data_IF_954523715433
#
_entry.id   IF_954523715433
#
_cell.length_a   1.000
_cell.length_b   1.000
_cell.length_c   1.000
_cell.angle_alpha   90.00
_cell.angle_beta   90.00
_cell.angle_gamma   90.00
#
_symmetry.space_group_name_H-M   'P 1'
#
loop_
_entity.id
_entity.type
_entity.pdbx_description
1 polymer ?
#
# COMPACT_ATOMS: atom_id res chain seq x y z
N UNK A 1 12.37 -30.47 5.44
CA UNK A 1 11.47 -29.95 5.72
C UNK A 1 11.49 -28.80 6.23
N UNK A 2 11.70 -27.07 6.24
CA UNK A 2 12.12 -26.06 7.12
C UNK A 2 11.26 -25.58 8.52
N UNK A 3 9.90 -25.68 7.97
CA UNK A 3 8.89 -25.15 8.86
C UNK A 3 8.14 -26.34 9.63
N UNK A 4 8.55 -26.59 11.04
CA UNK A 4 7.80 -27.62 11.41
C UNK A 4 6.49 -27.09 11.93
N UNK A 5 5.83 -26.02 12.33
CA UNK A 5 5.09 -25.64 12.89
C UNK A 5 4.55 -24.31 12.06
N UNK A 6 3.34 -24.11 11.22
CA UNK A 6 2.66 -22.66 10.58
C UNK A 6 1.69 -22.51 11.36
N UNK A 7 1.67 -21.35 11.75
CA UNK A 7 0.75 -20.29 11.64
C UNK A 7 0.00 -19.62 10.77
N UNK A 8 -1.15 -19.65 10.57
CA UNK A 8 -1.99 -18.51 9.68
C UNK A 8 -3.07 -17.67 10.37
N UNK A 9 -3.19 -16.50 10.34
CA UNK A 9 -3.67 -15.59 10.97
C UNK A 9 -4.75 -15.10 9.91
N UNK A 10 -5.92 -14.64 10.13
CA UNK A 10 -6.96 -14.15 9.61
C UNK A 10 -7.35 -14.75 8.13
N UNK A 11 -7.20 -16.46 8.33
CA UNK A 11 -7.34 -17.17 7.36
C UNK A 11 -8.55 -17.22 6.31
N UNK A 12 -9.67 -16.62 6.65
CA UNK A 12 -10.66 -16.64 5.97
C UNK A 12 -10.51 -15.32 4.79
N UNK A 13 -9.41 -14.58 5.06
CA UNK A 13 -9.29 -13.98 3.74
C UNK A 13 -7.69 -13.95 2.71
N UNK A 14 -7.59 -15.77 3.18
CA UNK A 14 -6.50 -15.94 2.18
C UNK A 14 -7.11 -16.57 0.81
N UNK A 15 -6.25 -16.14 -0.36
CA UNK A 15 -6.87 -17.02 -1.50
C UNK A 15 -6.33 -18.06 -1.92
N UNK A 16 -6.99 -18.83 -3.76
CA UNK A 16 -6.20 -20.16 -3.61
C UNK A 16 -5.23 -20.34 -4.00
N UNK A 17 -4.13 -19.34 -3.95
CA UNK A 17 -2.60 -19.34 -4.39
C UNK A 17 -1.45 -19.29 -2.85
N UNK A 18 -2.42 -18.36 -1.84
CA UNK A 18 -1.87 -18.48 -0.47
C UNK A 18 -2.35 -20.04 0.44
N UNK A 19 -3.66 -20.24 0.28
CA UNK A 19 -3.96 -21.30 0.65
C UNK A 19 -2.99 -23.08 0.21
N UNK A 20 -3.09 -22.54 -1.33
CA UNK A 20 -1.70 -24.24 -2.08
C UNK A 20 -0.25 -23.83 -1.20
N UNK A 21 0.14 -22.52 -1.08
CA UNK A 21 0.88 -22.04 -0.13
C UNK A 21 1.44 -22.85 1.31
N UNK A 22 0.20 -22.36 1.80
CA UNK A 22 0.20 -23.27 3.29
C UNK A 22 0.42 -24.33 3.57
N UNK A 23 -0.55 -25.02 2.03
CA UNK A 23 -1.07 -26.67 2.05
C UNK A 23 0.71 -27.41 1.87
N UNK A 24 1.37 -26.48 0.82
CA UNK A 24 2.60 -27.18 0.59
C UNK A 24 3.98 -27.26 2.29
N UNK A 25 3.88 -25.60 2.99
CA UNK A 25 4.83 -25.52 4.18
C UNK A 25 4.19 -26.95 5.01
N UNK A 26 2.39 -27.02 5.26
CA UNK A 26 2.34 -27.44 6.45
C UNK A 26 2.63 -29.48 6.09
N UNK A 27 2.44 -29.79 4.46
CA UNK A 27 2.02 -30.67 4.73
C UNK A 27 2.89 -32.29 4.82
N UNK A 28 4.30 -31.55 4.93
CA UNK A 28 5.35 -32.69 5.62
C UNK A 28 5.07 -32.87 7.23
N UNK A 29 5.10 -32.00 8.35
CA UNK A 29 5.11 -32.46 9.29
C UNK A 29 3.24 -32.43 10.14
N UNK A 30 2.50 -31.82 9.28
CA UNK A 30 1.08 -31.75 9.64
C UNK A 30 0.76 -30.71 10.65
N UNK A 31 1.66 -29.93 11.11
CA UNK A 31 1.66 -29.01 11.89
C UNK A 31 0.72 -27.68 11.64
N UNK A 32 -0.51 -27.56 11.30
CA UNK A 32 -0.96 -25.92 10.82
C UNK A 32 -1.94 -25.92 11.81
N UNK A 33 -1.91 -24.53 12.55
CA UNK A 33 -2.75 -24.02 13.00
C UNK A 33 -2.90 -22.63 11.78
N UNK A 34 -4.73 -22.68 11.68
CA UNK A 34 -5.11 -21.12 11.60
C UNK A 34 -6.10 -20.62 12.87
N UNK A 35 -6.10 -19.24 12.49
CA UNK A 35 -7.14 -18.77 13.36
C UNK A 35 -7.63 -17.35 11.92
N UNK A 36 -9.09 -17.33 12.10
CA UNK A 36 -9.74 -16.47 11.47
C UNK A 36 -11.54 -16.22 11.92
N UNK A 37 -12.47 -15.75 11.13
CA UNK A 37 -13.34 -15.63 11.52
C UNK A 37 -14.04 -15.38 10.07
N UNK A 38 -14.91 -16.85 9.30
CA UNK A 38 -15.70 -16.61 8.09
C UNK A 38 -16.40 -15.46 8.04
N UNK A 39 -16.95 -14.47 9.16
CA UNK A 39 -17.89 -13.29 8.95
C UNK A 39 -17.69 -12.29 9.06
N UNK A 40 -15.78 -12.19 9.01
CA UNK A 40 -15.11 -10.95 8.97
C UNK A 40 -14.74 -11.02 7.35
N UNK A 41 -14.57 -11.94 6.78
CA UNK A 41 -13.73 -12.37 5.00
C UNK A 41 -14.47 -10.63 4.11
N UNK A 42 -13.55 -9.86 4.14
CA UNK A 42 -14.08 -8.89 3.18
C UNK A 42 -13.24 -8.48 2.05
N UNK A 43 -12.62 -9.65 1.64
CA UNK A 43 -11.21 -9.48 0.42
C UNK A 43 -11.96 -10.43 -0.39
N UNK A 44 -13.05 -10.55 -0.28
CA UNK A 44 -13.30 -11.55 -2.01
C UNK A 44 -13.28 -10.97 -3.21
N UNK A 45 -13.61 -9.87 -3.33
CA UNK A 45 -13.09 -8.73 -4.64
C UNK A 45 -11.51 -9.06 -4.62
N UNK A 46 -10.63 -9.34 -4.14
CA UNK A 46 -9.15 -9.72 -4.83
C UNK A 46 -8.78 -11.40 -4.91
N UNK A 47 -9.95 -11.47 -4.44
CA UNK A 47 -9.59 -13.39 -4.61
C UNK A 47 -9.38 -14.17 -3.39
N UNK A 48 -9.59 -13.90 -2.43
CA UNK A 48 -10.10 -14.22 -1.30
C UNK A 48 -11.36 -15.79 -1.21
N UNK A 49 -10.98 -16.23 -0.51
CA UNK A 49 -11.82 -17.80 -0.95
C UNK A 49 -12.35 -18.04 0.96
N UNK A 50 -13.77 -17.59 1.38
CA UNK A 50 -14.19 -17.81 2.61
C UNK A 50 -14.30 -19.48 3.37
N UNK A 51 -14.24 -19.89 2.07
CA UNK A 51 -14.77 -21.22 1.80
C UNK A 51 -13.26 -22.26 2.41
N UNK A 52 -11.86 -21.50 2.36
CA UNK A 52 -10.62 -22.06 2.78
C UNK A 52 -11.03 -22.13 4.45
N UNK A 53 -11.59 -21.82 5.22
CA UNK A 53 -11.87 -21.83 6.83
C UNK A 53 -13.15 -22.55 7.19
N UNK A 54 -14.45 -22.33 6.15
CA UNK A 54 -15.43 -22.93 6.48
C UNK A 54 -14.99 -24.53 6.16
N UNK A 55 -14.28 -24.99 5.25
CA UNK A 55 -14.03 -26.39 4.85
C UNK A 55 -12.50 -27.15 5.31
N UNK A 56 -11.84 -26.25 6.49
CA UNK A 56 -10.89 -26.42 6.81
C UNK A 56 -10.98 -28.00 7.66
N UNK A 57 -11.89 -28.24 8.39
CA UNK A 57 -12.16 -29.43 9.08
C UNK A 57 -12.41 -30.87 7.65
N UNK A 58 -12.89 -30.08 6.54
CA UNK A 58 -13.21 -31.30 5.15
C UNK A 58 -11.75 -31.60 4.68
N UNK A 59 -10.63 -30.66 5.04
CA UNK A 59 -9.60 -30.37 4.04
C UNK A 59 -8.46 -31.66 5.88
N UNK A 60 -8.13 -31.25 6.40
CA UNK A 60 -7.60 -31.60 7.51
C UNK A 60 -8.78 -32.69 8.67
N UNK A 61 -9.26 -33.68 8.73
CA UNK A 61 -9.60 -34.68 9.59
C UNK A 61 -9.80 -34.64 11.04
N UNK A 62 -8.39 -34.61 10.94
CA UNK A 62 -7.44 -34.86 12.13
C UNK A 62 -7.53 -33.06 13.08
N UNK A 63 -8.18 -32.24 12.07
CA UNK A 63 -8.29 -30.69 12.89
C UNK A 63 -9.03 -30.40 14.36
N UNK A 64 -8.21 -29.61 15.14
CA UNK A 64 -8.91 -29.53 16.51
C UNK A 64 -9.86 -28.46 16.51
N UNK A 65 -10.79 -28.05 16.43
CA UNK A 65 -11.59 -26.81 16.60
C UNK A 65 -12.01 -26.19 17.86
N UNK A 66 -11.42 -24.93 18.06
CA UNK A 66 -11.90 -24.42 19.28
C UNK A 66 -11.98 -23.28 18.80
N UNK A 67 -13.22 -22.77 19.57
CA UNK A 67 -14.37 -21.67 19.05
C UNK A 67 -13.91 -20.38 20.90
N UNK A 68 -14.01 -19.44 20.29
CA UNK A 68 -13.71 -18.37 20.71
C UNK A 68 -14.66 -17.31 20.94
N UNK A 69 -15.48 -17.37 22.16
CA UNK A 69 -17.20 -16.81 21.99
C UNK A 69 -17.15 -15.42 22.64
N UNK A 70 -16.09 -15.67 23.81
CA UNK A 70 -15.94 -14.24 24.28
C UNK A 70 -15.16 -13.21 23.82
N UNK A 71 -16.32 -12.18 23.65
CA UNK A 71 -15.46 -10.72 22.95
C UNK A 71 -14.90 -9.81 24.66
N UNK A 72 -13.84 -9.57 24.77
CA UNK A 72 -13.10 -8.60 25.23
C UNK A 72 -13.02 -7.16 24.74
N UNK A 73 -13.50 -6.65 23.32
CA UNK A 73 -13.41 -5.42 22.62
C UNK A 73 -14.57 -4.77 22.88
N UNK A 74 -15.92 -5.00 22.94
CA UNK A 74 -16.84 -4.58 22.39
C UNK A 74 -17.89 -4.80 23.91
N UNK A 75 -18.71 -3.66 24.01
CA UNK A 75 -20.01 -3.73 25.25
C UNK A 75 -20.76 -4.52 25.00
N UNK A 76 -22.40 -5.20 25.74
CA UNK A 76 -23.19 -5.61 24.83
C UNK A 76 -24.27 -5.03 23.96
N UNK A 77 -23.96 -3.65 23.90
CA UNK A 77 -24.98 -3.09 23.31
C UNK A 77 -24.77 -2.89 21.98
N UNK A 78 -22.79 -3.09 21.55
CA UNK A 78 -22.41 -3.10 20.08
C UNK A 78 -22.67 -4.47 19.61
N UNK A 79 -22.30 -5.29 20.43
CA UNK A 79 -22.17 -7.05 20.30
C UNK A 79 -24.00 -8.05 19.95
N UNK A 80 -24.38 -6.95 20.44
CA UNK A 80 -25.87 -7.34 20.28
C UNK A 80 -26.23 -6.50 18.73
N UNK A 81 -25.97 -5.33 18.39
CA UNK A 81 -26.13 -4.80 17.19
C UNK A 81 -25.53 -5.61 15.66
N UNK A 82 -23.99 -6.07 15.97
CA UNK A 82 -23.09 -6.77 15.34
C UNK A 82 -23.76 -8.11 15.03
N UNK A 83 -24.29 -8.58 15.71
CA UNK A 83 -24.75 -10.27 15.86
C UNK A 83 -26.38 -10.35 15.63
N UNK A 84 -27.08 -8.99 15.41
CA UNK A 84 -28.16 -9.12 14.63
C UNK A 84 -28.33 -8.75 13.36
N UNK A 85 -27.33 -7.54 12.81
CA UNK A 85 -26.60 -7.54 11.74
C UNK A 85 -25.96 -8.69 10.95
N UNK A 86 -24.96 -9.68 11.59
CA UNK A 86 -24.70 -10.71 10.61
C UNK A 86 -25.59 -12.05 10.73
N UNK A 87 -26.57 -11.94 11.44
CA UNK A 87 -27.75 -12.98 11.50
C UNK A 87 -28.44 -12.70 9.88
N UNK A 88 -28.67 -11.80 9.53
CA UNK A 88 -29.05 -11.40 8.22
C UNK A 88 -28.17 -12.57 7.08
N UNK A 89 -27.12 -12.84 7.08
CA UNK A 89 -26.05 -13.84 6.28
C UNK A 89 -26.21 -15.63 6.21
N UNK A 90 -26.35 -15.97 4.81
CA UNK A 90 -26.89 -17.53 4.81
C UNK A 90 -25.76 -18.60 5.11
N UNK A 91 -24.47 -17.41 4.77
CA UNK A 91 -23.23 -18.57 4.85
C UNK A 91 -22.07 -18.26 5.78
N UNK A 92 -22.58 -19.13 6.90
CA UNK A 92 -21.90 -18.65 8.03
C UNK A 92 -22.09 -20.10 9.02
N UNK A 93 -20.55 -20.42 9.95
CA UNK A 93 -20.62 -20.83 11.20
C UNK A 93 -21.48 -19.88 12.21
N UNK A 94 -22.62 -20.46 12.64
CA UNK A 94 -23.63 -20.21 14.11
C UNK A 94 -22.57 -19.90 14.97
N UNK A 95 -22.43 -18.69 15.63
CA UNK A 95 -21.54 -18.44 16.91
C UNK A 95 -22.30 -17.45 17.85
N UNK A 96 -22.47 -17.88 19.05
CA UNK A 96 -23.26 -16.84 20.06
C UNK A 96 -22.10 -16.15 20.79
N UNK A 97 -21.89 -14.80 20.53
CA UNK A 97 -20.60 -13.59 21.11
C UNK A 97 -21.50 -13.13 21.88
N UNK A 98 -20.61 -13.30 23.51
CA UNK A 98 -21.14 -12.51 24.62
C UNK A 98 -19.66 -11.76 25.08
N UNK A 99 -20.05 -10.85 26.05
CA UNK A 99 -18.91 -9.40 26.77
C UNK A 99 -19.40 -9.24 28.11
N UNK A 100 -18.45 -9.26 28.94
CA UNK A 100 -18.42 -8.95 30.31
C UNK A 100 -18.10 -7.00 30.51
N UNK A 101 -18.10 -6.76 29.84
CA UNK A 101 -18.03 -5.33 29.66
C UNK A 101 -19.09 -4.70 30.02
N UNK A 102 -20.71 -5.42 30.33
CA UNK A 102 -21.71 -4.93 30.34
C UNK A 102 -22.70 -4.15 29.13
N UNK A 103 -23.50 -3.69 29.29
CA UNK A 103 -24.28 -2.97 28.32
C UNK A 103 -23.80 -1.76 27.65
N UNK A 104 -22.89 -1.03 28.29
CA UNK A 104 -22.55 0.11 27.62
C UNK A 104 -23.38 1.10 27.08
N UNK A 105 -23.11 1.60 26.29
CA UNK A 105 -23.63 2.99 25.50
C UNK A 105 -24.45 2.99 25.03
N UNK A 106 -25.75 3.67 24.34
CA UNK A 106 -26.29 3.60 22.59
C UNK A 106 -25.67 3.97 21.89
N UNK A 107 -25.99 3.05 20.47
CA UNK A 107 -25.55 3.42 19.46
C UNK A 107 -26.38 4.69 18.72
N UNK A 108 -26.02 5.50 18.94
CA UNK A 108 -26.59 7.00 17.99
C UNK A 108 -26.70 6.74 16.58
N UNK A 109 -27.76 6.55 15.65
CA UNK A 109 -27.65 7.17 13.77
C UNK A 109 -28.12 8.51 14.36
N UNK A 110 -27.44 9.27 13.18
CA UNK A 110 -27.68 10.65 13.54
C UNK A 110 -28.02 10.63 11.69
N UNK A 111 -28.69 11.32 11.33
CA UNK A 111 -29.34 11.42 9.99
C UNK A 111 -28.76 13.47 9.58
N UNK A 112 -27.81 13.19 8.09
CA UNK A 112 -27.56 14.64 8.12
C UNK A 112 -27.67 14.99 6.64
N UNK A 113 -27.99 16.30 6.53
CA UNK A 113 -28.24 16.89 5.61
C UNK A 113 -27.67 16.38 3.89
N UNK A 114 -26.32 16.65 4.40
CA UNK A 114 -25.21 16.10 2.85
C UNK A 114 -24.34 16.05 3.74
N UNK A 115 -23.12 15.68 2.64
CA UNK A 115 -21.91 15.16 3.10
C UNK A 115 -21.06 15.77 3.74
N UNK A 116 -21.09 17.41 3.57
CA UNK A 116 -20.27 18.71 4.39
C UNK A 116 -21.32 18.94 5.61
N UNK A 117 -22.40 18.55 5.93
CA UNK A 117 -22.94 18.58 6.94
C UNK A 117 -22.68 17.53 7.96
N UNK A 118 -22.52 16.12 7.57
CA UNK A 118 -21.95 14.84 8.00
C UNK A 118 -20.63 14.92 8.70
N UNK A 119 -19.75 15.63 7.63
CA UNK A 119 -18.17 16.15 8.05
C UNK A 119 -18.80 16.77 9.14
N UNK A 120 -18.91 17.62 9.06
CA UNK A 120 -19.03 18.87 10.07
C UNK A 120 -19.19 18.44 11.55
N UNK A 121 -20.83 17.58 11.78
CA UNK A 121 -21.06 17.07 13.10
C UNK A 121 -20.38 15.73 13.49
N UNK A 122 -19.41 15.31 12.44
CA UNK A 122 -18.10 14.23 13.06
C UNK A 122 -17.09 15.36 13.68
N UNK A 123 -16.83 16.08 12.86
CA UNK A 123 -15.49 17.32 13.62
C UNK A 123 -16.68 18.04 14.94
N UNK A 124 -17.53 17.78 15.63
CA UNK A 124 -17.88 18.43 16.39
C UNK A 124 -18.16 16.93 17.82
N UNK A 125 -18.42 16.20 16.85
CA UNK A 125 -18.67 14.92 18.13
C UNK A 125 -17.27 14.86 18.32
N UNK A 126 -16.46 14.80 17.16
CA UNK A 126 -14.93 13.83 17.96
C UNK A 126 -14.52 15.00 19.08
N UNK A 127 -14.56 16.44 18.91
CA UNK A 127 -14.36 17.65 20.06
C UNK A 127 -15.36 17.26 20.74
N UNK A 128 -16.49 17.19 21.44
CA UNK A 128 -17.39 16.43 21.87
C UNK A 128 -17.11 15.71 22.93
N UNK A 129 -16.31 14.27 22.46
CA UNK A 129 -15.64 13.57 23.09
C UNK A 129 -14.41 13.54 23.38
N UNK A 130 -13.90 14.33 23.15
CA UNK A 130 -12.39 15.16 23.64
C UNK A 130 -12.53 15.90 24.88
N UNK A 131 -13.42 16.75 24.31
CA UNK A 131 -13.64 17.49 25.94
C UNK A 131 -14.42 16.27 27.34
N UNK A 132 -14.70 15.35 27.11
CA UNK A 132 -15.21 14.53 27.95
C UNK A 132 -14.61 13.85 28.37
N UNK A 133 -12.94 13.69 28.07
CA UNK A 133 -11.26 13.50 28.13
C UNK A 133 -11.11 12.22 27.58
N UNK A 134 -11.62 11.63 26.62
CA UNK A 134 -10.99 10.87 25.48
C UNK A 134 -9.96 11.63 24.50
N UNK A 135 -8.65 10.45 24.57
CA UNK A 135 -7.69 10.92 23.76
C UNK A 135 -8.26 11.07 22.45
N UNK A 136 -7.55 11.76 21.53
CA UNK A 136 -7.54 11.90 20.13
C UNK A 136 -7.59 9.95 19.58
N UNK A 137 -6.19 10.05 19.96
CA UNK A 137 -5.91 8.54 19.44
C UNK A 137 -6.86 6.92 19.89
N UNK A 138 -8.35 7.39 20.55
CA UNK A 138 -9.13 6.43 20.91
C UNK A 138 -10.47 6.66 20.14
N UNK A 139 -10.10 7.93 19.15
CA UNK A 139 -11.68 7.95 18.18
C UNK A 139 -10.60 7.66 16.44
N UNK A 140 -11.76 6.94 16.00
CA UNK A 140 -11.90 6.67 14.84
C UNK A 140 -12.97 7.00 13.89
N UNK A 141 -12.66 7.04 12.51
CA UNK A 141 -13.69 7.64 11.55
C UNK A 141 -13.46 6.10 10.81
N UNK A 142 -14.54 5.35 10.21
CA UNK A 142 -14.65 4.78 9.06
C UNK A 142 -15.51 5.25 8.32
N UNK A 143 -14.99 5.14 7.10
CA UNK A 143 -15.70 5.15 5.78
C UNK A 143 -15.35 4.00 4.81
N UNK A 144 -16.52 4.14 3.69
CA UNK A 144 -16.64 2.67 2.89
C UNK A 144 -15.84 3.16 1.57
N UNK A 145 -15.32 4.28 1.35
CA UNK A 145 -14.66 4.96 -0.08
C UNK A 145 -14.24 6.08 0.26
N UNK A 146 -12.73 6.01 -0.88
CA UNK A 146 -11.59 7.00 -0.66
C UNK A 146 -12.58 8.53 -0.33
N UNK A 147 -12.86 8.73 -1.47
CA UNK A 147 -13.50 9.73 -1.75
C UNK A 147 -14.13 10.96 -0.79
N UNK A 148 -15.02 9.94 0.33
CA UNK A 148 -15.47 10.39 1.13
C UNK A 148 -14.43 11.19 2.37
N UNK A 149 -13.01 10.61 2.18
CA UNK A 149 -11.72 11.40 3.30
C UNK A 149 -11.88 12.71 3.22
N UNK A 150 -12.03 13.90 1.77
CA UNK A 150 -11.86 14.62 1.26
C UNK A 150 -12.52 15.61 2.57
N UNK A 151 -13.70 15.49 2.48
CA UNK A 151 -14.46 16.34 3.53
C UNK A 151 -14.67 15.97 4.68
N UNK A 152 -14.41 15.17 5.16
CA UNK A 152 -13.83 14.74 6.44
C UNK A 152 -12.99 15.24 7.12
N UNK A 153 -11.74 15.16 6.29
CA UNK A 153 -10.41 16.08 6.53
C UNK A 153 -10.62 17.52 6.63
N UNK A 154 -11.39 17.98 5.64
CA UNK A 154 -11.52 19.49 5.31
C UNK A 154 -12.07 20.13 6.52
N UNK A 155 -13.46 19.31 7.32
CA UNK A 155 -14.20 19.72 8.50
C UNK A 155 -13.48 19.53 9.80
N UNK A 156 -12.32 18.41 9.89
CA UNK A 156 -11.49 18.56 11.28
C UNK A 156 -10.56 19.60 10.69
N UNK A 157 -10.04 19.77 9.82
CA UNK A 157 -9.03 20.48 10.20
C UNK A 157 -9.44 22.02 10.36
N UNK A 158 -10.54 22.64 9.56
CA UNK A 158 -11.36 23.51 9.97
C UNK A 158 -11.79 23.83 11.38
N UNK A 159 -11.92 22.71 12.19
CA UNK A 159 -12.43 22.49 13.53
C UNK A 159 -11.10 22.65 14.35
N UNK A 160 -10.27 22.38 13.64
CA UNK A 160 -8.24 22.41 14.39
C UNK A 160 -8.77 20.87 15.34
N UNK A 161 -9.01 19.71 14.59
CA UNK A 161 -8.96 18.45 15.50
C UNK A 161 -7.97 17.48 14.48
N UNK A 162 -7.40 17.77 15.55
CA UNK A 162 -5.78 16.75 14.84
C UNK A 162 -6.36 15.28 14.10
N UNK A 163 -5.91 14.90 13.55
CA UNK A 163 -6.38 13.57 12.66
C UNK A 163 -4.81 13.24 11.75
N UNK A 164 -5.17 11.62 11.71
CA UNK A 164 -3.90 11.05 11.25
C UNK A 164 -5.14 10.13 10.26
N UNK A 165 -4.55 10.04 9.09
CA UNK A 165 -5.30 9.25 7.61
C UNK A 165 -4.72 7.96 7.64
N UNK A 166 -5.40 6.64 8.17
CA UNK A 166 -4.66 5.51 7.63
C UNK A 166 -4.90 5.31 6.12
N UNK A 167 -3.87 4.84 5.60
CA UNK A 167 -3.89 4.61 3.98
C UNK A 167 -4.30 5.51 2.44
N UNK A 168 -4.03 6.97 3.13
CA UNK A 168 -4.13 8.04 2.47
C UNK A 168 -3.18 7.88 1.39
N UNK A 169 -3.15 9.04 0.15
CA UNK A 169 -2.02 8.75 -1.01
C UNK A 169 -0.86 8.07 -0.47
N UNK A 170 -0.98 6.93 -0.81
CA UNK A 170 0.63 6.23 -0.49
C UNK A 170 1.64 6.74 -0.96
N UNK A 171 2.08 7.41 0.78
CA UNK A 171 3.40 7.66 0.32
C UNK A 171 4.31 7.49 -0.54
N UNK A 172 4.54 5.69 -1.20
CA UNK A 172 4.89 5.27 -2.32
C UNK A 172 4.60 5.30 -3.22
N UNK A 173 3.00 6.17 -3.83
CA UNK A 173 2.65 6.70 -4.87
C UNK A 173 2.57 7.85 -5.47
N UNK A 174 3.29 8.46 -4.46
CA UNK A 174 3.38 9.94 -4.77
C UNK A 174 4.70 9.63 -5.90
N UNK A 175 4.47 10.94 -6.90
CA UNK A 175 5.40 11.01 -8.01
C UNK A 175 6.70 11.11 -7.80
N UNK A 176 7.33 12.11 -6.91
CA UNK A 176 8.90 11.85 -6.83
C UNK A 176 9.10 10.82 -5.37
N UNK A 177 8.62 10.45 -5.76
CA UNK A 177 8.93 8.88 -4.19
C UNK A 177 8.94 7.82 -5.45
N UNK A 178 7.92 7.75 -6.68
CA UNK A 178 7.93 6.75 -6.93
C UNK A 178 9.42 6.54 -8.05
N UNK A 179 9.72 8.00 -8.75
CA UNK A 179 10.83 8.31 -9.57
C UNK A 179 12.43 8.05 -8.69
N UNK A 180 12.43 8.54 -7.37
CA UNK A 180 13.48 8.08 -6.29
C UNK A 180 13.52 6.51 -6.19
N UNK A 181 12.18 5.96 -5.86
CA UNK A 181 12.00 4.09 -6.17
C UNK A 181 12.49 3.76 -7.27
N UNK A 182 12.16 4.00 -8.70
CA UNK A 182 12.89 3.55 -9.90
C UNK A 182 14.22 4.23 -10.34
N UNK A 183 14.82 5.02 -9.40
CA UNK A 183 16.20 5.13 -10.04
C UNK A 183 16.87 4.12 -9.13
N UNK A 184 16.41 3.98 -7.82
CA UNK A 184 17.29 2.83 -6.94
C UNK A 184 16.93 1.34 -7.56
N UNK A 185 15.73 1.18 -7.76
CA UNK A 185 15.52 -0.14 -8.44
C UNK A 185 16.39 -0.66 -10.11
N UNK A 186 16.64 0.78 -10.38
CA UNK A 186 17.68 0.39 -11.61
C UNK A 186 18.96 0.37 -11.45
N UNK A 187 19.17 0.84 -10.23
CA UNK A 187 21.03 0.60 -9.63
C UNK A 187 20.92 -0.73 -9.20
N UNK A 188 20.32 -1.42 -8.54
CA UNK A 188 19.84 -2.80 -8.31
C UNK A 188 20.01 -4.18 -9.22
N UNK A 189 19.18 -3.77 -10.10
CA UNK A 189 18.33 -4.78 -11.27
C UNK A 189 18.89 -3.47 -12.60
N UNK A 190 20.00 -3.46 -13.19
CA UNK A 190 19.99 -2.67 -14.31
C UNK A 190 18.88 -3.22 -15.92
N UNK A 191 18.41 -4.47 -15.47
CA UNK A 191 17.18 -5.05 -16.11
C UNK A 191 15.81 -4.79 -16.05
N UNK A 192 15.37 -4.08 -15.11
CA UNK A 192 14.48 -3.54 -14.98
C UNK A 192 13.73 -2.11 -15.60
N UNK A 193 13.28 -3.07 -16.92
CA UNK A 193 12.78 -1.74 -17.96
C UNK A 193 11.71 -0.70 -17.90
N UNK A 194 11.34 -1.00 -16.71
CA UNK A 194 9.99 -0.39 -16.19
C UNK A 194 9.97 1.07 -15.59
N UNK A 195 11.15 0.41 -14.79
CA UNK A 195 12.20 1.77 -13.29
C UNK A 195 12.74 2.41 -14.76
N UNK A 196 13.15 2.31 -15.58
CA UNK A 196 14.11 2.94 -16.73
C UNK A 196 13.38 3.80 -17.89
N UNK A 197 12.32 3.18 -18.03
CA UNK A 197 11.34 4.42 -18.89
C UNK A 197 10.54 5.01 -17.71
N UNK A 198 10.20 4.87 -16.76
CA UNK A 198 10.36 5.56 -15.60
C UNK A 198 11.26 7.47 -15.83
N UNK A 199 12.61 7.00 -15.42
CA UNK A 199 13.29 7.76 -15.10
C UNK A 199 14.34 8.48 -16.32
N UNK A 200 14.63 7.51 -17.15
CA UNK A 200 15.13 8.54 -18.33
C UNK A 200 15.33 9.72 -18.61
N UNK A 201 13.97 10.02 -18.49
CA UNK A 201 13.92 11.24 -19.04
C UNK A 201 13.49 11.81 -17.58
N UNK A 202 13.76 11.73 -16.51
CA UNK A 202 13.44 12.41 -15.00
C UNK A 202 14.42 13.03 -14.37
N UNK A 203 15.19 13.92 -14.12
CA UNK A 203 15.13 15.35 -15.10
C UNK A 203 14.96 15.16 -16.12
N UNK A 204 14.89 15.96 -16.89
CA UNK A 204 14.04 16.19 -18.57
C UNK A 204 15.51 16.21 -19.37
N UNK A 205 15.78 15.01 -19.83
CA UNK A 205 17.30 14.61 -20.55
C UNK A 205 17.23 14.49 -22.33
N UNK A 206 15.92 15.77 -22.80
CA UNK A 206 15.67 15.52 -23.80
C UNK A 206 15.37 14.10 -24.60
N UNK A 207 14.98 13.34 -24.39
CA UNK A 207 14.82 11.50 -24.44
C UNK A 207 13.00 11.66 -24.89
N UNK A 208 13.05 12.08 -25.58
CA UNK A 208 11.49 12.13 -26.50
C UNK A 208 10.54 10.52 -27.01
N UNK A 209 9.95 10.11 -27.55
CA UNK A 209 8.88 9.42 -27.25
C UNK A 209 9.16 7.87 -28.46
N UNK A 210 9.96 9.46 -29.99
CA UNK A 210 10.12 8.84 -30.83
C UNK A 210 11.73 7.90 -30.61
N UNK A 211 12.84 8.43 -29.90
CA UNK A 211 13.94 8.26 -29.48
C UNK A 211 13.90 6.76 -29.00
N UNK A 212 12.62 7.05 -27.71
CA UNK A 212 12.98 5.50 -25.93
C UNK A 212 12.05 4.81 -27.62
N UNK A 213 11.24 4.44 -28.47
CA UNK A 213 10.34 3.65 -28.74
C UNK A 213 11.47 3.00 -29.87
N UNK A 214 12.52 3.69 -30.73
CA UNK A 214 13.50 3.09 -31.39
C UNK A 214 14.15 2.14 -30.31
N UNK A 215 14.36 3.03 -29.15
CA UNK A 215 15.37 2.06 -28.43
C UNK A 215 14.90 0.55 -27.93
N UNK A 216 13.57 0.93 -27.27
CA UNK A 216 12.48 -0.18 -26.99
C UNK A 216 12.89 -1.49 -28.29
N UNK A 217 12.63 -0.91 -29.10
CA UNK A 217 12.73 -1.72 -30.94
C UNK A 217 13.50 -2.83 -30.90
N UNK A 218 14.52 -1.84 -30.76
CA UNK A 218 16.06 -2.47 -30.69
C UNK A 218 16.38 -3.32 -29.84
N UNK A 219 16.19 -3.14 -28.42
CA UNK A 219 16.31 -4.17 -27.42
C UNK A 219 15.11 -5.02 -27.69
N UNK A 220 14.17 -5.11 -27.98
CA UNK A 220 13.16 -6.46 -27.90
C UNK A 220 13.67 -7.22 -29.29
N UNK A 221 13.99 -6.71 -30.37
CA UNK A 221 14.53 -7.81 -30.98
C UNK A 221 15.82 -8.14 -31.09
N UNK A 222 16.79 -8.01 -30.39
CA UNK A 222 18.00 -8.26 -29.63
C UNK A 222 18.05 -8.94 -28.39
N UNK A 223 16.87 -9.02 -27.77
CA UNK A 223 16.43 -9.74 -26.50
C UNK A 223 18.06 -9.22 -25.55
N UNK A 224 17.74 -8.23 -25.50
CA UNK A 224 18.64 -6.86 -24.32
C UNK A 224 17.40 -5.98 -23.55
N UNK A 225 18.27 -5.56 -22.70
CA UNK A 225 17.12 -4.95 -21.69
C UNK A 225 18.08 -3.36 -22.33
N UNK A 226 16.92 -2.11 -21.85
CA UNK A 226 17.09 -1.45 -22.11
C UNK A 226 18.59 -0.96 -21.88
N UNK A 227 18.81 -1.02 -20.91
CA UNK A 227 20.29 -0.21 -20.30
C UNK A 227 21.33 -0.95 -21.15
N UNK A 228 21.51 -2.18 -21.16
CA UNK A 228 22.11 -3.06 -22.27
C UNK A 228 22.06 -2.71 -23.76
N UNK A 229 21.06 -2.08 -24.10
CA UNK A 229 20.80 -1.63 -25.35
C UNK A 229 21.22 -0.29 -25.70
N UNK A 230 21.17 0.82 -24.72
CA UNK A 230 21.74 2.06 -24.81
C UNK A 230 23.68 1.73 -24.90
N UNK A 231 24.13 0.55 -24.43
CA UNK A 231 25.66 0.34 -24.95
C UNK A 231 25.52 -0.18 -26.22
N UNK A 232 24.62 -0.24 -26.47
CA UNK A 232 25.23 -0.92 -28.51
C UNK A 232 24.81 -0.05 -29.42
N UNK A 233 26.44 0.30 -30.09
CA UNK A 233 26.69 1.41 -30.55
C UNK A 233 25.68 1.02 -32.29
N UNK A 234 24.87 0.02 -32.50
CA UNK A 234 24.11 -0.25 -33.83
C UNK A 234 22.92 0.90 -33.27
N UNK A 235 22.56 0.45 -31.72
CA UNK A 235 20.77 1.21 -31.32
C UNK A 235 21.07 2.57 -31.29
N UNK A 236 22.40 2.80 -30.89
CA UNK A 236 22.99 4.42 -30.28
C UNK A 236 22.69 4.72 -31.88
N UNK A 237 22.95 4.53 -33.05
CA UNK A 237 23.37 4.85 -34.36
C UNK A 237 21.58 5.38 -34.81
N UNK A 238 20.54 4.93 -34.15
CA UNK A 238 19.53 5.06 -35.00
C UNK A 238 18.66 6.14 -34.11
N UNK A 239 19.69 6.59 -33.26
CA UNK A 239 19.11 7.75 -32.03
C UNK A 239 20.45 9.21 -32.85
N UNK A 240 19.14 9.96 -32.70
CA UNK A 240 19.96 11.62 -33.04
C UNK A 240 19.72 12.50 -32.21
N UNK A 241 20.64 13.43 -32.55
CA UNK A 241 20.56 14.52 -31.29
C UNK A 241 20.49 14.35 -30.27
N UNK A 242 19.99 15.51 -29.44
CA UNK A 242 19.71 15.44 -28.16
C UNK A 242 19.74 14.00 -27.07
N UNK A 243 18.58 13.99 -27.55
CA UNK A 243 18.29 11.98 -27.35
C UNK A 243 19.59 11.35 -26.82
N UNK A 244 20.15 11.01 -28.01
CA UNK A 244 21.40 10.58 -27.90
C UNK A 244 22.45 10.60 -26.74
N UNK A 245 22.41 12.47 -26.40
CA UNK A 245 23.19 12.25 -25.79
C UNK A 245 22.32 12.15 -24.02
N UNK A 246 21.32 12.22 -23.96
CA UNK A 246 20.67 11.92 -22.71
C UNK A 246 21.03 10.38 -22.33
N UNK A 247 20.08 9.86 -23.29
CA UNK A 247 20.49 8.52 -22.96
C UNK A 247 21.82 7.94 -22.43
N UNK A 248 23.41 8.16 -23.25
CA UNK A 248 24.71 8.14 -23.12
C UNK A 248 24.88 8.64 -21.19
N UNK A 249 24.26 10.11 -21.13
CA UNK A 249 24.30 10.70 -19.50
C UNK A 249 23.71 9.79 -18.35
N UNK A 250 22.64 9.36 -19.01
CA UNK A 250 21.79 8.73 -17.91
C UNK A 250 22.38 7.36 -17.72
N UNK A 251 22.82 6.55 -18.37
CA UNK A 251 23.51 5.30 -18.33
C UNK A 251 24.94 5.45 -17.55
N UNK A 252 25.63 6.58 -17.74
CA UNK A 252 26.84 7.12 -16.88
C UNK A 252 26.63 7.24 -15.45
N UNK A 253 25.49 8.06 -15.76
CA UNK A 253 25.31 8.56 -14.31
C UNK A 253 25.38 7.49 -13.34
N UNK A 254 24.10 6.42 -13.66
CA UNK A 254 24.07 5.24 -13.19
C UNK A 254 25.29 4.03 -12.92
N UNK A 255 25.98 4.39 -13.81
CA UNK A 255 27.55 3.71 -13.72
C UNK A 255 28.67 4.16 -12.70
N UNK A 256 27.78 5.57 -12.23
CA UNK A 256 28.65 5.99 -11.64
C UNK A 256 28.34 5.81 -10.00
N UNK A 257 27.08 6.08 -10.00
CA UNK A 257 26.20 5.68 -8.71
C UNK A 257 26.10 4.16 -8.11
N UNK A 258 26.53 3.00 -9.06
CA UNK A 258 26.24 1.94 -8.95
C UNK A 258 26.95 1.05 -7.52
N UNK A 259 28.10 2.09 -7.35
CA UNK A 259 29.03 1.69 -6.24
C UNK A 259 28.59 2.33 -4.95
N UNK A 260 27.67 3.08 -4.70
CA UNK A 260 26.97 3.59 -3.62
C UNK A 260 25.71 3.11 -3.28
N UNK A 261 25.30 1.67 -3.81
CA UNK A 261 24.57 0.53 -3.32
C UNK A 261 25.09 0.01 -2.36
N UNK A 262 26.24 -0.62 -1.99
CA UNK A 262 27.26 -1.14 -1.11
C UNK A 262 27.41 -0.50 0.07
N UNK A 263 27.03 0.83 -0.08
CA UNK A 263 26.78 1.78 1.49
C UNK A 263 24.98 1.68 1.98
N UNK A 264 24.07 1.03 1.40
CA UNK A 264 23.17 0.52 1.52
C UNK A 264 21.79 1.67 0.56
N UNK A 265 20.74 1.81 1.03
CA UNK A 265 19.63 2.56 0.24
C UNK A 265 20.11 3.65 0.41
N UNK A 266 20.12 4.33 1.75
CA UNK A 266 20.06 5.62 2.36
C UNK A 266 21.33 6.59 1.68
N UNK A 267 22.53 5.69 1.13
CA UNK A 267 23.75 6.42 0.96
C UNK A 267 23.65 6.73 -0.63
N UNK A 268 23.07 5.53 -1.65
CA UNK A 268 22.07 5.80 -2.60
C UNK A 268 21.47 6.66 -3.16
N UNK A 269 20.71 6.91 -1.88
CA UNK A 269 19.69 7.96 -2.04
C UNK A 269 20.52 9.32 -1.97
N UNK A 270 21.17 9.64 -1.29
CA UNK A 270 21.54 10.45 -1.44
C UNK A 270 22.85 11.32 -2.13
N UNK A 271 23.34 9.98 -2.58
CA UNK A 271 24.30 10.10 -3.70
C UNK A 271 23.67 10.23 -5.26
N UNK A 272 22.20 9.95 -5.02
CA UNK A 272 21.79 10.03 -6.89
C UNK A 272 21.05 11.71 -6.29
N UNK A 273 20.42 11.96 -5.07
CA UNK A 273 19.81 13.43 -4.88
C UNK A 273 21.26 14.51 -5.41
N UNK A 274 22.38 14.25 -5.02
CA UNK A 274 23.57 14.93 -5.06
C UNK A 274 23.74 14.70 -6.72
N UNK A 275 23.67 13.83 -7.65
CA UNK A 275 23.88 14.14 -8.75
C UNK A 275 22.74 14.33 -9.73
N UNK A 276 21.78 14.53 -9.32
CA UNK A 276 20.37 14.71 -10.21
C UNK A 276 20.51 16.41 -9.90
N UNK A 277 19.96 17.65 -10.88
CA UNK A 277 18.89 18.60 -10.56
C UNK A 277 17.88 18.57 -9.56
N UNK A 278 17.82 18.82 -8.92
CA UNK A 278 16.56 18.68 -8.26
C UNK A 278 15.76 19.61 -8.24
N UNK A 279 16.46 21.01 -8.11
CA UNK A 279 15.47 22.09 -8.76
C UNK A 279 14.61 21.79 -10.01
N UNK A 280 15.25 21.31 -10.96
CA UNK A 280 14.96 21.49 -12.45
C UNK A 280 13.89 19.90 -12.18
N UNK A 281 14.26 19.16 -11.71
CA UNK A 281 13.19 17.91 -11.18
C UNK A 281 11.80 19.01 -10.81
N UNK A 282 11.83 19.05 -9.55
CA UNK A 282 10.69 19.83 -9.00
C UNK A 282 9.64 20.52 -9.52
N UNK A 283 10.79 21.61 -10.06
CA UNK A 283 9.70 22.29 -10.98
C UNK A 283 9.17 21.25 -12.66
N UNK A 284 9.84 20.81 -12.89
CA UNK A 284 8.99 19.92 -13.97
C UNK A 284 7.96 18.86 -13.07
N UNK A 285 7.40 19.27 -12.21
CA UNK A 285 6.20 18.22 -11.45
C UNK A 285 5.77 19.05 -11.17
N UNK A 286 5.72 20.45 -10.95
CA UNK A 286 5.02 21.80 -10.51
C UNK A 286 4.23 21.54 -11.47
N UNK A 287 2.90 21.44 -11.15
CA UNK A 287 1.51 21.37 -12.37
C UNK A 287 1.05 22.88 -11.67
N UNK A 288 0.89 23.74 -10.78
CA UNK A 288 0.47 24.99 -10.09
C UNK A 288 -0.51 24.49 -9.01
N UNK A 289 -0.11 23.49 -8.86
CA UNK A 289 -0.97 23.29 -7.32
C UNK A 289 -0.15 23.56 -6.07
N UNK A 290 0.08 24.75 -5.75
CA UNK A 290 0.81 24.68 -4.47
C UNK A 290 0.59 24.14 -3.49
N UNK A 291 0.05 22.78 -3.12
CA UNK A 291 -0.31 22.29 -2.15
C UNK A 291 0.41 21.18 -2.15
N UNK A 292 1.61 21.06 -2.22
CA UNK A 292 2.42 19.49 -2.33
C UNK A 292 3.62 19.92 -1.95
N UNK A 293 4.61 19.84 -1.05
CA UNK A 293 5.78 20.55 -0.41
C UNK A 293 6.56 18.40 -0.77
N UNK A 294 6.92 19.08 -1.74
CA UNK A 294 7.48 17.83 -2.31
C UNK A 294 9.10 17.76 -1.74
N UNK A 295 9.49 18.58 -1.57
CA UNK A 295 10.76 18.49 -0.76
C UNK A 295 10.93 17.90 0.79
N UNK A 296 9.71 18.27 0.89
CA UNK A 296 9.74 17.10 2.68
C UNK A 296 9.28 15.85 2.42
N UNK A 297 8.43 15.74 1.38
CA UNK A 297 7.89 14.12 1.07
C UNK A 297 9.51 13.41 0.42
N UNK A 298 10.60 14.14 0.25
CA UNK A 298 11.89 13.56 -0.05
C UNK A 298 12.69 13.10 1.14
N UNK A 299 12.22 14.34 1.88
CA UNK A 299 13.14 14.22 3.16
C UNK A 299 12.22 13.18 4.16
N UNK A 300 11.42 13.38 4.03
CA UNK A 300 10.80 11.85 4.96
C UNK A 300 10.84 10.47 4.23
N UNK A 301 11.62 10.16 3.56
CA UNK A 301 12.01 9.57 2.54
C UNK A 301 13.03 9.00 3.11
N UNK A 302 14.42 9.86 3.35
CA UNK A 302 15.54 9.34 3.70
C UNK A 302 15.69 8.57 4.85
N UNK A 303 14.75 8.83 6.24
CA UNK A 303 14.88 7.68 7.37
C UNK A 303 14.53 6.60 7.42
N UNK A 304 13.41 6.21 6.25
CA UNK A 304 13.14 5.26 5.54
C UNK A 304 13.80 4.45 4.67
N UNK A 305 14.81 4.58 4.17
CA UNK A 305 16.07 4.01 3.43
C UNK A 305 17.22 3.47 4.31
#
# INVERSE_FOLDING_TARGET
YRFRHVMVDEYQDTNRVQYRLVQHFAGHHKNLAVCGDPDQSIYGWRGADVRNILDFEADYPSAKTVRLEQNYRSTGTILQAASALIANNSQRKAKDLWSELGEGERIALIQCGDEEDEARELALRCKALHRQGKAWSEIAIFYRMNFMQRAIESALRLSGVPYQVVGGLEFYARREIKDLMAWLKILVNPRDDGAFLRVVNVPSRGVGETSLGRLVEYARNHNLSLVEAVGQPDAMGQIRGRAKKGLAEFVALRDELAGAIEGGAGVALDALLESIDTERWFMEMDTGDGMVDREANVEELRPHA
#
